data_IF_848844515897
#
_entry.id   IF_848844515897
#
_cell.length_a   1.000
_cell.length_b   1.000
_cell.length_c   1.000
_cell.angle_alpha   90.00
_cell.angle_beta   90.00
_cell.angle_gamma   90.00
#
_symmetry.space_group_name_H-M   'P 1'
#
loop_
_entity.id
_entity.type
_entity.pdbx_description
1 polymer ?
#
# COMPACT_ATOMS: atom_id res chain seq x y z
N UNK A 1 -16.46 -16.58 20.30
CA UNK A 1 -17.63 -16.12 19.07
C UNK A 1 -16.14 -16.83 18.05
N UNK A 2 -16.69 -17.14 16.68
CA UNK A 2 -15.78 -17.90 15.77
C UNK A 2 -14.81 -17.09 15.05
N UNK A 3 -13.59 -17.40 15.74
CA UNK A 3 -12.40 -17.17 14.99
C UNK A 3 -12.29 -17.69 13.40
N UNK A 4 -12.58 -16.98 12.32
CA UNK A 4 -12.38 -17.74 11.01
C UNK A 4 -11.24 -18.41 10.95
N UNK A 5 -10.96 -19.90 11.11
CA UNK A 5 -9.66 -20.03 10.78
C UNK A 5 -9.94 -20.33 9.05
N UNK A 6 -9.37 -19.36 8.25
CA UNK A 6 -8.98 -19.46 7.18
C UNK A 6 -7.96 -20.42 6.94
N UNK A 7 -8.50 -21.24 5.76
CA UNK A 7 -7.77 -22.99 5.20
C UNK A 7 -6.66 -22.47 5.37
N UNK A 8 -5.48 -22.83 5.62
CA UNK A 8 -4.01 -23.04 5.02
C UNK A 8 -3.72 -23.65 3.84
N UNK A 9 -4.86 -24.08 3.56
CA UNK A 9 -4.80 -25.19 2.11
C UNK A 9 -4.46 -24.47 0.38
N UNK A 10 -4.54 -22.98 0.50
CA UNK A 10 -3.93 -22.17 -0.64
C UNK A 10 -3.25 -21.22 -0.78
N UNK A 11 -2.12 -21.49 -0.21
CA UNK A 11 -0.56 -20.52 -0.60
C UNK A 11 -0.19 -20.49 -1.58
N UNK A 12 -0.39 -20.00 -2.70
CA UNK A 12 0.68 -20.21 -4.03
C UNK A 12 1.94 -19.82 -3.72
N UNK A 13 2.40 -19.93 -4.57
CA UNK A 13 3.87 -19.65 -3.93
C UNK A 13 4.64 -18.48 -3.92
N UNK A 14 4.03 -17.16 -4.41
CA UNK A 14 4.14 -15.97 -3.83
C UNK A 14 3.90 -15.38 -2.23
N UNK A 15 2.97 -16.34 -1.88
CA UNK A 15 2.56 -15.96 -0.10
C UNK A 15 3.48 -16.55 0.85
N UNK A 16 5.09 -16.89 -0.10
CA UNK A 16 6.38 -17.12 0.90
C UNK A 16 6.98 -15.82 0.66
N UNK A 17 7.22 -15.21 -0.09
CA UNK A 17 7.97 -13.62 -0.73
C UNK A 17 6.92 -12.46 -0.73
N UNK A 18 6.38 -12.24 0.26
CA UNK A 18 5.45 -11.14 0.79
C UNK A 18 6.06 -10.19 1.57
N UNK A 19 5.92 -9.43 1.47
CA UNK A 19 6.77 -7.96 2.53
C UNK A 19 5.41 -8.42 4.07
N UNK A 20 6.06 -7.94 5.13
CA UNK A 20 5.82 -8.47 6.83
C UNK A 20 5.35 -7.08 7.21
N UNK A 21 4.36 -6.50 7.62
CA UNK A 21 4.01 -5.22 8.16
C UNK A 21 3.87 -5.60 9.60
N UNK A 22 4.40 -4.85 10.53
CA UNK A 22 3.89 -4.60 11.76
C UNK A 22 2.93 -3.52 12.57
N UNK A 23 3.16 -2.44 11.38
CA UNK A 23 2.04 -1.17 11.79
C UNK A 23 1.90 -1.07 13.17
N UNK A 24 2.90 -1.03 13.98
CA UNK A 24 3.12 -0.35 15.26
C UNK A 24 3.14 1.47 15.93
N UNK A 25 2.82 1.72 14.36
CA UNK A 25 2.33 3.21 14.33
C UNK A 25 0.79 3.23 14.83
N UNK A 26 0.32 2.27 14.30
CA UNK A 26 -1.29 2.13 14.60
C UNK A 26 -1.63 1.68 15.43
N UNK A 27 -0.67 1.13 16.26
CA UNK A 27 -0.87 0.76 17.65
C UNK A 27 -0.60 1.47 18.75
N UNK A 28 0.21 2.57 18.45
CA UNK A 28 0.57 3.59 19.00
C UNK A 28 0.32 5.07 19.38
N UNK A 29 0.11 5.37 17.76
CA UNK A 29 -0.49 6.60 17.46
C UNK A 29 -1.92 7.05 17.48
N UNK A 30 -3.18 8.03 17.62
CA UNK A 30 -4.16 8.31 17.84
C UNK A 30 -4.55 7.96 16.21
N UNK A 31 -5.53 7.12 15.95
CA UNK A 31 -6.34 6.96 14.97
C UNK A 31 -8.39 7.21 14.68
N UNK A 32 -8.09 8.04 13.62
CA UNK A 32 -9.51 8.00 13.22
C UNK A 32 -10.13 6.87 12.27
N UNK A 33 -11.53 6.48 12.52
CA UNK A 33 -12.07 5.41 12.01
C UNK A 33 -13.44 5.89 10.95
N UNK A 34 -13.13 7.15 11.06
CA UNK A 34 -14.51 7.45 10.24
C UNK A 34 -14.71 7.61 8.78
N UNK A 35 -15.55 8.01 7.99
CA UNK A 35 -15.99 7.36 6.28
C UNK A 35 -14.18 8.02 5.69
N UNK A 36 -14.39 7.21 4.85
CA UNK A 36 -13.33 7.69 3.54
C UNK A 36 -13.89 8.48 2.72
N UNK A 37 -13.94 9.44 2.98
CA UNK A 37 -14.29 11.03 2.55
C UNK A 37 -13.44 11.61 2.78
N UNK A 38 -13.21 13.05 2.07
CA UNK A 38 -12.53 14.11 2.26
C UNK A 38 -13.50 15.00 3.77
N UNK A 39 -12.81 15.38 4.63
CA UNK A 39 -13.35 15.73 6.25
C UNK A 39 -12.03 15.94 6.53
N UNK A 40 -12.55 16.91 7.73
CA UNK A 40 -11.48 17.19 9.01
C UNK A 40 -11.51 15.85 9.95
N UNK A 41 -10.30 15.82 10.45
CA UNK A 41 -9.98 14.64 11.43
C UNK A 41 -8.89 15.19 12.09
N UNK A 42 -9.89 15.45 13.65
CA UNK A 42 -9.33 16.33 14.78
C UNK A 42 -8.80 14.67 15.50
N UNK A 43 -7.73 15.18 16.61
CA UNK A 43 -7.59 14.53 17.64
C UNK A 43 -7.14 13.11 16.82
N UNK A 44 -6.54 12.96 15.47
CA UNK A 44 -5.82 11.55 14.77
C UNK A 44 -4.61 11.98 14.30
N UNK A 45 -3.60 11.39 14.47
CA UNK A 45 -2.37 11.38 13.52
C UNK A 45 -2.58 10.58 12.09
N UNK A 46 -3.55 9.65 12.05
CA UNK A 46 -4.06 8.96 10.98
C UNK A 46 -5.51 8.91 10.77
N UNK A 47 -6.27 8.60 9.28
CA UNK A 47 -7.16 8.10 9.46
C UNK A 47 -6.85 6.33 8.66
N UNK A 48 -8.00 5.60 8.88
CA UNK A 48 -8.31 4.53 7.91
C UNK A 48 -8.70 4.49 6.75
N UNK A 49 -8.42 4.26 5.53
CA UNK A 49 -9.03 4.42 4.44
C UNK A 49 -8.62 3.14 3.50
N UNK A 50 -9.44 3.20 2.47
CA UNK A 50 -9.74 1.95 1.47
C UNK A 50 -9.04 2.48 -0.11
N UNK A 51 -8.24 1.49 -0.24
CA UNK A 51 -8.04 2.23 -2.29
C UNK A 51 -9.34 2.23 -3.18
N UNK A 52 -8.80 2.85 -3.79
CA UNK A 52 -9.84 3.37 -4.94
C UNK A 52 -9.30 2.13 -5.80
N UNK A 53 -10.10 1.28 -6.29
CA UNK A 53 -9.73 0.58 -7.63
C UNK A 53 -8.97 1.66 -9.03
N UNK A 54 -7.91 0.86 -9.51
CA UNK A 54 -7.68 0.89 -11.23
C UNK A 54 -7.86 0.07 -11.82
N UNK A 55 -8.55 0.49 -13.11
CA UNK A 55 -8.77 -0.30 -14.08
C UNK A 55 -7.39 -0.25 -15.04
N UNK A 56 -7.13 -1.61 -15.51
CA UNK A 56 -6.32 -2.21 -16.13
C UNK A 56 -5.05 -1.63 -15.72
N UNK A 57 -4.38 -1.87 -14.39
CA UNK A 57 -3.03 -1.46 -14.23
C UNK A 57 -2.08 -2.24 -14.55
N UNK A 58 -0.95 -1.81 -15.47
CA UNK A 58 0.12 -2.13 -15.98
C UNK A 58 2.08 -1.82 -15.15
N UNK A 59 2.59 -2.74 -15.18
CA UNK A 59 4.11 -2.54 -14.38
C UNK A 59 4.58 -1.67 -15.65
N UNK A 60 5.04 -0.27 -15.55
CA UNK A 60 5.55 0.67 -16.17
C UNK A 60 7.14 0.38 -16.08
N UNK A 61 7.84 0.24 -15.19
CA UNK A 61 9.49 0.37 -14.31
C UNK A 61 9.07 -0.02 -12.60
N UNK A 62 10.37 -1.32 -12.42
CA UNK A 62 10.45 -0.82 -11.16
C UNK A 62 11.64 -1.15 -10.80
N UNK A 63 12.18 -0.45 -9.46
CA UNK A 63 13.67 -0.85 -8.99
C UNK A 63 13.68 -2.53 -8.44
N UNK A 64 14.78 -3.21 -8.85
CA UNK A 64 14.54 -4.45 -8.56
C UNK A 64 15.66 -4.23 -6.93
N UNK A 65 16.52 -3.08 -6.63
CA UNK A 65 16.79 -2.83 -5.16
C UNK A 65 15.85 -2.48 -3.98
N UNK A 66 15.06 -1.71 -4.85
CA UNK A 66 13.71 -1.21 -3.86
C UNK A 66 12.92 -2.77 -3.45
N UNK A 67 12.58 -3.27 -4.25
CA UNK A 67 11.61 -4.77 -4.54
C UNK A 67 12.70 -5.72 -3.40
N UNK A 68 13.80 -5.80 -3.44
CA UNK A 68 14.55 -6.66 -2.41
C UNK A 68 14.67 -6.18 -0.87
N UNK A 69 14.85 -4.41 -1.20
CA UNK A 69 13.94 -4.37 0.29
C UNK A 69 13.29 -4.67 0.88
N UNK A 70 11.95 -4.83 0.46
CA UNK A 70 10.83 -5.81 0.92
C UNK A 70 10.23 -6.99 0.89
N UNK A 71 11.87 -7.27 0.78
CA UNK A 71 11.56 -9.09 0.16
C UNK A 71 10.70 -9.73 -0.84
N UNK A 72 10.40 -8.45 -2.01
CA UNK A 72 9.65 -9.03 -2.77
C UNK A 72 10.52 -9.54 -4.06
N UNK A 73 10.31 -10.88 -4.39
CA UNK A 73 11.33 -11.56 -5.27
C UNK A 73 10.44 -11.47 -6.49
N UNK A 74 10.63 -10.67 -7.29
CA UNK A 74 10.05 -10.93 -8.99
C UNK A 74 11.21 -11.62 -9.58
N UNK A 75 10.79 -12.75 -9.83
CA UNK A 75 11.91 -13.75 -10.94
C UNK A 75 11.69 -13.35 -12.40
N UNK A 76 12.31 -11.95 -12.44
CA UNK A 76 12.75 -11.54 -13.44
C UNK A 76 13.30 -12.11 -14.71
N UNK A 77 12.37 -13.32 -15.39
CA UNK A 77 12.40 -13.83 -16.82
C UNK A 77 12.70 -12.62 -17.72
N UNK A 78 13.99 -12.68 -17.87
CA UNK A 78 14.76 -11.69 -18.84
C UNK A 78 13.46 -11.04 -19.94
N UNK A 79 13.37 -9.54 -19.75
CA UNK A 79 12.94 -8.65 -20.83
C UNK A 79 13.38 -9.16 -21.93
N UNK A 80 13.23 -9.83 -22.90
CA UNK A 80 13.70 -9.92 -24.15
C UNK A 80 13.16 -8.50 -24.94
N UNK A 81 13.90 -7.60 -24.94
CA UNK A 81 13.47 -6.58 -26.00
C UNK A 81 12.96 -6.46 -27.04
N UNK A 82 12.49 -7.82 -27.69
CA UNK A 82 12.02 -8.05 -29.23
C UNK A 82 10.74 -8.72 -28.90
N UNK A 83 10.23 -9.42 -27.55
CA UNK A 83 8.59 -9.80 -27.33
C UNK A 83 8.10 -9.09 -26.17
N UNK A 84 6.98 -8.20 -26.39
CA UNK A 84 6.36 -7.85 -25.16
C UNK A 84 5.29 -8.86 -25.28
N UNK A 85 5.68 -10.03 -24.99
CA UNK A 85 4.25 -10.98 -24.70
C UNK A 85 4.19 -11.59 -23.43
N UNK A 86 3.29 -11.07 -22.86
CA UNK A 86 2.74 -11.23 -21.82
C UNK A 86 2.89 -12.83 -20.85
N UNK A 87 4.50 -12.94 -20.69
CA UNK A 87 4.44 -14.61 -19.69
C UNK A 87 4.79 -14.20 -18.41
N UNK A 88 3.77 -14.01 -17.56
CA UNK A 88 4.03 -14.65 -16.44
C UNK A 88 3.10 -13.95 -15.80
N UNK A 89 2.16 -15.19 -14.91
CA UNK A 89 1.23 -14.77 -14.23
C UNK A 89 1.43 -13.96 -12.44
N UNK A 90 2.81 -14.49 -12.50
CA UNK A 90 3.87 -13.70 -11.40
C UNK A 90 3.65 -12.17 -11.54
N UNK A 91 4.27 -11.53 -12.51
CA UNK A 91 3.71 -9.81 -12.94
C UNK A 91 2.61 -9.66 -12.74
N UNK A 92 1.55 -9.92 -12.70
CA UNK A 92 0.07 -9.88 -12.96
C UNK A 92 -0.38 -9.79 -11.65
N UNK A 93 0.03 -10.58 -10.54
CA UNK A 93 0.01 -10.29 -8.96
C UNK A 93 0.41 -9.01 -8.24
N UNK A 94 1.80 -9.23 -8.65
CA UNK A 94 2.25 -7.53 -8.06
C UNK A 94 1.98 -6.38 -8.71
N UNK A 95 1.71 -6.23 -9.91
CA UNK A 95 0.95 -4.97 -10.27
C UNK A 95 -0.24 -4.52 -9.36
N UNK A 96 -1.52 -6.15 -9.20
CA UNK A 96 -2.76 -5.91 -8.48
C UNK A 96 -2.34 -5.38 -6.68
N UNK A 97 -1.00 -5.63 -6.43
CA UNK A 97 -0.66 -5.25 -4.70
C UNK A 97 -0.29 -4.02 -4.94
N UNK A 98 0.55 -3.38 -5.82
CA UNK A 98 0.81 -1.83 -6.01
C UNK A 98 0.13 -0.87 -6.31
N UNK A 99 -1.13 -1.40 -7.05
CA UNK A 99 -2.14 -0.37 -8.01
C UNK A 99 -3.24 -0.03 -6.65
N UNK A 100 -2.92 -0.86 -5.81
CA UNK A 100 -4.24 -0.57 -4.56
C UNK A 100 -5.51 -1.86 -5.20
N UNK A 101 -5.41 -2.17 -5.84
CA UNK A 101 -6.31 -3.33 -6.57
C UNK A 101 -6.52 -4.29 -5.41
N UNK A 102 -5.57 -4.56 -5.06
CA UNK A 102 -5.66 -6.16 -3.82
C UNK A 102 -4.57 -5.56 -2.60
N UNK A 103 -5.01 -5.90 -1.43
CA UNK A 103 -4.37 -5.46 -0.21
C UNK A 103 -3.48 -6.32 0.50
N UNK A 104 -1.60 -6.07 0.98
CA UNK A 104 -1.06 -7.05 1.20
C UNK A 104 -1.81 -7.67 2.20
N UNK A 105 -1.36 -9.03 2.85
CA UNK A 105 -1.53 -9.73 3.62
C UNK A 105 -0.88 -9.11 4.84
N UNK A 106 -1.88 -8.62 5.64
CA UNK A 106 -1.41 -7.42 7.38
C UNK A 106 -0.72 -6.30 6.99
N UNK A 107 -1.56 -5.93 5.68
CA UNK A 107 -1.43 -4.16 5.89
C UNK A 107 -2.45 -3.39 6.47
N UNK A 108 -2.74 -2.26 6.95
CA UNK A 108 -3.43 -1.57 7.67
C UNK A 108 -3.37 -0.51 6.80
N UNK A 109 -3.92 -0.21 5.61
CA UNK A 109 -4.20 1.06 4.87
C UNK A 109 -4.57 2.33 5.98
N UNK A 110 -3.72 3.60 5.98
CA UNK A 110 -4.09 4.64 6.44
C UNK A 110 -3.73 5.49 5.60
N UNK A 111 -4.15 7.10 6.02
CA UNK A 111 -3.66 8.36 5.11
C UNK A 111 -3.16 9.18 6.84
N UNK A 112 -2.17 10.11 6.94
CA UNK A 112 -1.70 10.89 7.66
C UNK A 112 -2.39 11.71 7.58
N UNK A 113 -2.73 12.29 8.79
CA UNK A 113 -3.06 13.73 9.30
C UNK A 113 -2.17 15.04 9.78
N UNK A 114 -1.69 15.65 8.74
CA UNK A 114 -0.91 16.42 9.23
C UNK A 114 -1.31 17.83 9.32
N UNK A 115 -0.33 18.96 9.38
CA UNK A 115 -0.70 20.10 8.77
C UNK A 115 0.55 21.16 8.47
N UNK A 116 0.69 21.97 7.95
CA UNK A 116 1.39 23.57 7.11
C UNK A 116 1.71 24.98 7.33
N UNK A 117 2.37 25.29 6.92
CA UNK A 117 2.66 26.30 6.08
C UNK A 117 2.67 26.19 4.79
N UNK A 118 1.88 26.91 4.13
CA UNK A 118 1.67 26.66 2.51
C UNK A 118 2.23 28.09 2.16
N UNK A 119 3.13 28.88 1.32
CA UNK A 119 2.98 30.05 1.15
C UNK A 119 3.24 31.12 2.10
N UNK A 120 3.97 31.03 3.10
CA UNK A 120 3.85 31.71 3.81
C UNK A 120 2.65 31.85 4.86
N UNK A 121 1.66 31.58 4.80
CA UNK A 121 0.61 31.33 5.62
C UNK A 121 -0.16 29.51 6.04
N UNK A 122 -0.18 29.51 7.47
CA UNK A 122 -0.67 28.63 8.08
C UNK A 122 -1.93 28.11 7.11
N UNK A 123 -2.02 26.69 6.63
CA UNK A 123 -2.96 26.15 5.27
C UNK A 123 -3.75 25.43 6.63
N UNK A 124 -3.81 25.11 7.87
CA UNK A 124 -4.67 24.34 8.92
C UNK A 124 -3.94 23.00 8.27
N UNK A 125 -5.52 22.31 8.48
CA UNK A 125 -5.14 20.35 8.27
C UNK A 125 -5.22 20.38 6.92
N UNK A 126 -4.09 19.65 6.71
CA UNK A 126 -3.26 18.48 5.23
C UNK A 126 -3.99 17.41 5.86
N UNK A 127 -3.20 16.65 4.52
CA UNK A 127 -3.02 15.02 4.83
C UNK A 127 -2.30 14.19 3.53
N UNK A 128 -2.44 13.08 3.36
CA UNK A 128 -1.87 12.18 2.31
C UNK A 128 -3.14 12.24 1.36
N UNK A 129 -3.28 13.32 0.80
CA UNK A 129 -5.03 13.70 -0.32
C UNK A 129 -4.49 12.90 -1.94
N UNK A 130 -3.26 12.71 -1.97
CA UNK A 130 -3.19 11.66 -3.02
C UNK A 130 -2.45 10.40 -2.54
N UNK A 131 -2.27 10.02 -1.70
CA UNK A 131 -1.58 9.04 -1.38
C UNK A 131 -2.05 8.27 0.20
N UNK A 132 -1.57 7.50 0.23
CA UNK A 132 -2.19 6.30 1.45
C UNK A 132 -0.87 5.43 1.70
N UNK A 133 -0.59 5.21 3.09
CA UNK A 133 0.45 4.57 4.01
C UNK A 133 -0.38 3.29 3.63
N UNK A 134 -0.04 2.28 3.38
CA UNK A 134 -0.33 1.21 3.29
C UNK A 134 0.40 0.34 4.58
N UNK A 135 1.57 0.41 4.70
CA UNK A 135 2.01 0.04 6.32
C UNK A 135 3.48 0.01 6.49
N UNK A 136 3.73 0.08 8.02
CA UNK A 136 5.23 0.10 8.08
C UNK A 136 6.09 -1.53 8.04
N UNK A 137 6.96 -1.32 7.11
CA UNK A 137 8.16 -2.67 7.17
C UNK A 137 9.25 -1.82 8.41
N UNK A 138 9.72 -2.99 8.84
CA UNK A 138 10.51 -2.66 9.85
C UNK A 138 11.89 -1.61 9.92
N UNK A 139 11.74 -1.96 8.48
CA UNK A 139 12.97 -0.63 7.91
C UNK A 139 12.91 0.79 6.63
N UNK A 140 11.30 0.57 6.33
CA UNK A 140 10.62 1.80 5.57
C UNK A 140 9.23 1.94 4.76
N UNK A 141 8.62 2.73 4.45
CA UNK A 141 7.10 3.44 4.26
C UNK A 141 7.21 2.59 2.69
N UNK A 142 6.26 2.01 2.83
CA UNK A 142 5.25 1.92 1.50
C UNK A 142 3.98 2.97 0.86
N UNK A 143 4.75 4.02 0.07
CA UNK A 143 3.20 4.62 -0.40
C UNK A 143 2.56 4.21 -1.81
N UNK A 144 1.61 4.05 -2.05
CA UNK A 144 0.72 3.90 -2.88
C UNK A 144 -0.20 5.55 -3.45
N UNK A 145 0.22 5.85 -4.55
CA UNK A 145 -0.21 6.98 -4.45
C UNK A 145 -2.33 7.23 -5.05
N UNK A 146 -2.81 7.91 -3.90
CA UNK A 146 -4.33 7.77 -4.44
C UNK A 146 -5.00 8.88 -4.04
N UNK A 147 -6.12 9.51 -4.38
CA UNK A 147 -6.73 10.60 -3.78
C UNK A 147 -7.71 10.63 -2.62
N UNK A 148 -7.75 10.63 -1.49
CA UNK A 148 -8.04 10.81 -0.53
C UNK A 148 -7.49 11.50 0.57
N UNK A 149 -8.11 13.83 0.71
CA UNK A 149 -7.80 14.50 1.65
C UNK A 149 -8.54 15.53 0.69
#
# INVERSE_FOLDING_TARGET
MLFNTCSLSERSSWSKHCPQFDNIQLKCLPIDNGSNSIRSVPNACFTRVSPTRIDNPRVVLFSLDALSLLNIRHEVNHLDEQNCIEKTGETNHLVEYLSGNKLWPGSDPTAHCYCGYQFGSFAGQLGDGAAMYVSLFRIFILLCVFNCV
#
